data_IF_322514076513
#
_entry.id   IF_322514076513
#
_cell.length_a   1.000
_cell.length_b   1.000
_cell.length_c   1.000
_cell.angle_alpha   90.00
_cell.angle_beta   90.00
_cell.angle_gamma   90.00
#
_symmetry.space_group_name_H-M   'P 1'
#
loop_
_entity.id
_entity.type
_entity.pdbx_description
1 polymer ?
#
# COMPACT_ATOMS: atom_id res chain seq x y z
N UNK A 1 -20.53 17.69 -38.48
CA UNK A 1 -19.96 17.08 -37.21
C UNK A 1 -19.49 15.61 -36.64
N UNK A 2 -18.38 16.04 -36.82
CA UNK A 2 -17.92 14.20 -36.45
C UNK A 2 -17.58 14.06 -35.03
N UNK A 3 -18.11 13.10 -34.68
CA UNK A 3 -17.93 12.23 -33.04
C UNK A 3 -17.75 10.92 -33.73
N UNK A 4 -16.61 10.49 -32.96
CA UNK A 4 -15.78 8.78 -33.24
C UNK A 4 -16.40 8.21 -32.17
N UNK A 5 -17.06 7.04 -32.51
CA UNK A 5 -17.64 6.06 -31.51
C UNK A 5 -16.50 5.18 -31.80
N UNK A 6 -16.01 5.45 -30.56
CA UNK A 6 -14.98 4.21 -30.05
C UNK A 6 -15.63 3.20 -29.50
N UNK A 7 -15.30 1.80 -29.94
CA UNK A 7 -15.71 0.44 -29.92
C UNK A 7 -14.88 0.18 -28.48
N UNK A 8 -15.65 -0.52 -27.55
CA UNK A 8 -15.22 -1.07 -26.31
C UNK A 8 -15.92 -2.52 -26.07
N UNK A 9 -14.72 -3.34 -27.19
CA UNK A 9 -14.71 -4.73 -27.42
C UNK A 9 -14.31 -5.17 -26.03
N UNK A 10 -15.88 -6.17 -25.33
CA UNK A 10 -16.01 -6.77 -23.87
C UNK A 10 -14.87 -8.16 -24.02
N UNK A 11 -14.14 -8.46 -25.07
CA UNK A 11 -13.38 -9.23 -24.92
C UNK A 11 -13.54 -9.97 -23.53
N UNK A 12 -13.91 -11.49 -23.83
CA UNK A 12 -13.76 -12.54 -22.55
C UNK A 12 -12.48 -12.32 -22.53
N UNK A 13 -11.68 -12.86 -20.98
CA UNK A 13 -10.96 -13.20 -20.99
C UNK A 13 -10.94 -14.74 -20.43
N UNK A 14 -10.06 -15.99 -20.98
CA UNK A 14 -10.80 -17.38 -20.40
C UNK A 14 -9.79 -17.56 -19.27
N UNK A 15 -10.53 -18.11 -18.27
CA UNK A 15 -10.03 -18.95 -17.22
C UNK A 15 -9.26 -19.61 -17.96
N UNK A 16 -7.83 -19.52 -17.50
CA UNK A 16 -6.82 -20.42 -17.75
C UNK A 16 -5.50 -20.43 -17.07
N UNK A 17 -5.62 -21.11 -15.76
CA UNK A 17 -4.24 -21.78 -15.34
C UNK A 17 -3.27 -20.85 -15.44
N UNK A 18 -2.87 -20.01 -14.62
CA UNK A 18 -1.58 -19.17 -14.76
C UNK A 18 -1.63 -17.86 -12.85
N UNK A 19 -2.56 -18.35 -12.14
CA UNK A 19 -2.03 -17.63 -11.04
C UNK A 19 -0.18 -17.38 -10.17
N UNK A 20 0.78 -17.79 -10.36
CA UNK A 20 1.73 -18.14 -9.94
C UNK A 20 2.42 -16.98 -10.51
N UNK A 21 2.15 -16.27 -12.04
CA UNK A 21 3.25 -15.24 -12.54
C UNK A 21 2.31 -14.26 -12.18
N UNK A 22 1.17 -14.17 -12.15
CA UNK A 22 0.53 -12.45 -11.79
C UNK A 22 0.55 -12.02 -10.10
N UNK A 23 0.26 -13.06 -9.78
CA UNK A 23 0.49 -12.46 -7.56
C UNK A 23 2.08 -11.79 -7.75
N UNK A 24 2.82 -12.66 -8.66
CA UNK A 24 4.39 -11.91 -8.44
C UNK A 24 4.65 -10.34 -9.25
N UNK A 25 3.55 -10.70 -10.46
CA UNK A 25 4.04 -9.64 -11.00
C UNK A 25 3.15 -8.30 -10.46
N UNK A 26 1.84 -8.80 -10.02
CA UNK A 26 1.16 -7.81 -9.60
C UNK A 26 1.72 -7.28 -7.99
N UNK A 27 2.89 -7.98 -7.32
CA UNK A 27 3.22 -7.71 -6.61
C UNK A 27 4.52 -6.58 -6.84
N UNK A 28 5.06 -6.43 -7.71
CA UNK A 28 6.44 -5.84 -8.42
C UNK A 28 5.76 -4.92 -9.33
N UNK A 29 4.22 -4.44 -9.84
CA UNK A 29 3.87 -3.92 -10.71
C UNK A 29 2.77 -2.95 -9.68
N UNK A 30 2.61 -3.14 -8.86
CA UNK A 30 1.84 -1.96 -7.84
C UNK A 30 2.22 -0.97 -7.57
N UNK A 31 1.94 -0.08 -7.88
CA UNK A 31 2.75 1.64 -8.00
C UNK A 31 3.32 1.43 -6.50
N UNK A 32 4.46 2.07 -6.59
CA UNK A 32 5.64 2.17 -5.47
C UNK A 32 4.26 2.37 -4.23
N UNK A 33 4.36 1.29 -3.18
CA UNK A 33 3.41 1.14 -2.11
C UNK A 33 2.87 2.24 -1.49
N UNK A 34 4.19 2.92 -1.41
CA UNK A 34 4.44 4.21 -1.19
C UNK A 34 3.49 5.32 -1.83
N UNK A 35 3.26 5.77 -2.55
CA UNK A 35 2.40 6.34 -3.35
C UNK A 35 0.71 6.43 -2.07
N UNK A 36 0.36 5.51 -2.54
CA UNK A 36 -1.27 5.17 -1.97
C UNK A 36 -1.20 5.54 -0.25
N UNK A 37 0.12 4.96 0.21
CA UNK A 37 0.52 4.85 1.59
C UNK A 37 0.77 6.78 1.44
N UNK A 38 1.15 7.53 1.27
CA UNK A 38 1.58 8.62 1.08
C UNK A 38 0.45 10.13 0.44
N UNK A 39 -0.53 9.24 -0.11
CA UNK A 39 -2.13 9.82 -0.14
C UNK A 39 -2.94 9.54 1.05
N UNK A 40 -2.84 8.60 1.71
CA UNK A 40 -3.41 7.87 2.96
C UNK A 40 -2.90 9.14 4.03
N UNK A 41 -1.41 9.10 3.94
CA UNK A 41 -0.58 9.79 5.38
C UNK A 41 -0.66 11.08 4.89
N UNK A 42 -1.20 11.82 3.58
CA UNK A 42 -1.55 13.62 3.44
C UNK A 42 -3.10 13.53 4.42
N UNK A 43 -3.90 12.85 3.78
CA UNK A 43 -5.37 13.21 4.81
C UNK A 43 -5.28 12.96 6.05
N UNK A 44 -4.53 11.72 6.59
CA UNK A 44 -3.94 11.96 8.37
C UNK A 44 -3.94 12.88 8.44
N UNK A 45 -2.79 13.73 7.91
CA UNK A 45 -2.08 14.75 8.37
C UNK A 45 -3.38 16.43 8.12
N UNK A 46 -3.84 16.01 7.46
CA UNK A 46 -5.21 17.02 6.96
C UNK A 46 -6.13 17.20 8.27
N UNK A 47 -6.46 15.70 8.91
CA UNK A 47 -7.58 15.58 10.00
C UNK A 47 -6.55 15.97 11.29
N UNK A 48 -5.16 15.72 11.43
CA UNK A 48 -4.44 16.41 12.85
C UNK A 48 -4.42 17.53 12.86
N UNK A 49 -4.06 18.60 11.31
CA UNK A 49 -4.02 20.22 11.52
C UNK A 49 -5.02 20.55 11.37
N UNK A 50 -6.62 20.00 11.29
CA UNK A 50 -7.81 20.51 11.68
C UNK A 50 -8.35 20.15 12.90
N UNK A 51 -7.53 19.20 13.87
CA UNK A 51 -7.78 18.72 15.36
C UNK A 51 -8.45 18.08 14.99
N UNK A 52 -9.03 17.15 14.40
CA UNK A 52 -10.06 16.12 14.10
C UNK A 52 -9.44 14.48 14.42
N UNK A 53 -8.97 14.66 15.67
CA UNK A 53 -8.35 13.35 16.32
C UNK A 53 -9.21 12.12 16.39
N UNK A 54 -10.57 12.11 16.26
CA UNK A 54 -11.55 11.00 15.80
C UNK A 54 -10.68 10.41 14.75
N UNK A 55 -11.18 11.20 13.04
CA UNK A 55 -10.46 10.72 12.14
C UNK A 55 -9.65 10.76 11.50
N UNK A 56 -8.57 11.28 12.68
CA UNK A 56 -7.33 11.06 12.33
C UNK A 56 -6.93 9.50 12.63
N UNK A 57 -7.45 9.06 14.09
CA UNK A 57 -7.59 7.79 14.43
C UNK A 57 -7.95 6.60 14.06
N UNK A 58 -9.00 6.50 12.69
CA UNK A 58 -9.94 6.14 12.46
C UNK A 58 -9.19 5.66 10.87
N UNK A 59 -8.38 6.99 10.09
CA UNK A 59 -7.83 6.69 9.26
C UNK A 59 -6.41 6.45 9.19
N UNK A 60 -5.85 6.65 10.88
CA UNK A 60 -4.54 5.54 11.36
C UNK A 60 -4.70 4.29 11.11
N UNK A 61 -6.13 4.30 11.72
CA UNK A 61 -6.41 2.50 11.76
C UNK A 61 -6.28 0.99 10.33
N UNK A 62 -6.99 2.32 9.39
CA UNK A 62 -7.20 1.80 8.33
C UNK A 62 -5.77 1.69 7.61
N UNK A 63 -4.59 2.99 7.24
CA UNK A 63 -3.77 2.79 6.96
C UNK A 63 -2.94 1.57 7.33
N UNK A 64 -2.86 1.37 8.66
CA UNK A 64 -2.31 0.12 9.41
C UNK A 64 -2.75 -1.16 8.96
N UNK A 65 -3.96 -1.06 8.84
CA UNK A 65 -4.41 -2.45 8.08
C UNK A 65 -4.36 -2.63 6.49
N UNK A 66 -4.18 -1.87 5.86
CA UNK A 66 -3.88 -1.72 4.48
C UNK A 66 -2.32 -2.18 4.60
N UNK A 67 -1.23 -1.69 5.00
CA UNK A 67 0.10 -1.91 5.51
C UNK A 67 0.22 -3.52 6.09
N UNK A 68 -0.47 -4.00 6.80
CA UNK A 68 -0.44 -5.37 7.25
C UNK A 68 -0.42 -6.17 6.22
N UNK A 69 -1.94 -5.94 5.44
CA UNK A 69 -2.72 -6.50 4.57
C UNK A 69 -1.43 -6.86 3.30
N UNK A 70 -0.38 -5.56 2.98
CA UNK A 70 0.35 -5.58 2.10
C UNK A 70 1.85 -6.63 2.26
N UNK A 71 2.21 -6.50 3.91
CA UNK A 71 2.92 -7.79 4.52
C UNK A 71 3.25 -8.73 4.81
N UNK A 72 1.44 -9.16 4.85
CA UNK A 72 0.92 -10.47 4.36
C UNK A 72 0.96 -11.38 3.03
N UNK A 73 0.67 -10.80 2.17
CA UNK A 73 0.79 -10.94 0.96
C UNK A 73 2.61 -10.59 0.10
N UNK A 74 2.42 -10.32 0.98
CA UNK A 74 4.76 -10.24 0.14
C UNK A 74 5.12 -11.66 1.29
N UNK A 75 4.53 -11.36 2.15
CA UNK A 75 5.15 -12.98 2.95
C UNK A 75 4.52 -14.42 2.04
N UNK A 76 3.28 -14.05 1.62
CA UNK A 76 2.69 -15.45 1.11
C UNK A 76 3.36 -15.55 -0.58
N UNK A 77 4.07 -14.46 -1.26
CA UNK A 77 4.83 -14.52 -2.06
C UNK A 77 6.11 -14.75 -2.05
N UNK A 78 6.91 -14.92 -1.05
CA UNK A 78 8.29 -15.58 -0.44
C UNK A 78 8.25 -16.98 -0.60
N UNK A 79 7.11 -17.69 -0.33
CA UNK A 79 6.71 -18.68 0.53
C UNK A 79 6.50 -19.44 -0.75
N UNK A 80 6.31 -18.95 -2.02
CA UNK A 80 6.18 -19.91 -3.44
C UNK A 80 6.89 -19.00 -4.60
N UNK A 81 7.97 -18.32 -3.97
CA UNK A 81 9.02 -17.59 -4.55
C UNK A 81 10.62 -18.43 -4.41
N UNK A 82 11.38 -18.52 -5.35
CA UNK A 82 12.74 -19.44 -5.46
C UNK A 82 13.85 -18.39 -5.77
N UNK A 83 15.54 -18.72 -5.37
CA UNK A 83 16.48 -18.05 -5.96
C UNK A 83 16.47 -16.37 -5.73
N UNK A 84 16.83 -15.96 -6.76
CA UNK A 84 17.17 -14.41 -6.76
C UNK A 84 15.76 -13.51 -6.57
N UNK A 85 14.44 -14.05 -6.21
CA UNK A 85 13.07 -13.50 -6.75
C UNK A 85 12.90 -13.73 -5.26
N UNK A 86 12.76 -14.82 -4.71
CA UNK A 86 12.63 -15.07 -2.89
C UNK A 86 13.73 -13.60 -2.14
N UNK A 87 14.83 -13.62 -2.76
CA UNK A 87 15.72 -12.26 -1.82
C UNK A 87 15.16 -11.40 -1.94
N UNK A 88 15.02 -10.76 -3.24
CA UNK A 88 14.48 -9.78 -3.09
C UNK A 88 13.18 -9.17 -2.43
N UNK A 89 12.08 -10.59 -2.73
CA UNK A 89 10.55 -10.29 -1.71
C UNK A 89 11.30 -10.39 -0.25
N UNK A 90 12.25 -10.81 0.10
CA UNK A 90 12.79 -10.63 1.37
C UNK A 90 12.87 -8.79 2.06
N UNK A 91 14.07 -8.93 0.97
CA UNK A 91 14.08 -7.22 1.66
C UNK A 91 13.04 -6.25 1.31
N UNK A 92 11.90 -6.61 0.48
CA UNK A 92 11.04 -5.82 0.19
C UNK A 92 10.39 -6.07 1.44
N UNK A 93 9.95 -7.20 2.25
CA UNK A 93 9.06 -7.59 3.29
C UNK A 93 9.81 -6.93 4.72
N UNK A 94 11.17 -6.92 4.40
CA UNK A 94 11.64 -6.07 5.73
C UNK A 94 11.44 -4.48 5.62
N UNK A 95 11.67 -3.95 4.71
CA UNK A 95 11.24 -2.38 4.21
C UNK A 95 10.03 -2.23 4.89
N UNK A 96 9.12 -3.29 4.58
CA UNK A 96 7.42 -2.73 4.43
C UNK A 96 7.70 -2.98 6.54
N UNK A 97 7.74 -4.32 6.94
CA UNK A 97 8.17 -4.22 8.20
C UNK A 97 8.81 -3.20 9.14
N UNK A 98 9.68 -2.54 9.04
CA UNK A 98 10.89 -1.25 9.06
C UNK A 98 9.21 0.12 9.04
N UNK A 99 8.76 0.19 8.33
CA UNK A 99 7.32 1.10 7.90
C UNK A 99 6.51 1.00 8.67
N UNK A 100 6.01 -0.15 8.86
CA UNK A 100 4.72 -0.40 9.66
C UNK A 100 5.17 0.24 11.39
N UNK A 101 6.50 -0.91 11.67
CA UNK A 101 6.89 -0.51 13.33
C UNK A 101 6.99 1.22 13.52
N UNK A 102 7.60 1.66 12.57
CA UNK A 102 8.06 3.24 12.54
C UNK A 102 6.19 4.16 12.66
N UNK A 103 4.99 3.59 11.61
CA UNK A 103 4.29 4.02 11.65
C UNK A 103 3.08 3.84 12.66
N UNK A 104 3.37 2.41 13.42
CA UNK A 104 2.80 2.50 14.37
C UNK A 104 3.34 3.38 15.44
N UNK A 105 4.71 3.46 15.71
CA UNK A 105 4.98 4.68 16.95
C UNK A 105 4.42 5.59 17.31
N UNK A 106 3.90 6.15 16.09
CA UNK A 106 3.05 7.34 16.40
C UNK A 106 2.10 7.36 17.11
N UNK A 107 1.29 5.61 16.68
CA UNK A 107 -0.32 5.81 17.42
C UNK A 107 -0.66 6.19 19.12
N UNK A 108 0.19 6.33 19.80
CA UNK A 108 0.20 6.49 21.73
C UNK A 108 0.23 7.81 21.40
N UNK A 109 0.06 8.94 20.47
CA UNK A 109 0.50 10.11 20.45
C UNK A 109 0.11 11.02 19.10
N UNK A 110 -0.62 10.87 18.37
CA UNK A 110 -1.07 11.53 16.93
C UNK A 110 -0.72 12.96 16.89
N UNK A 111 -1.12 13.84 17.75
CA UNK A 111 -0.91 14.55 17.73
C UNK A 111 -0.03 15.04 18.03
N UNK A 112 1.10 14.95 18.80
CA UNK A 112 2.58 15.42 19.42
C UNK A 112 3.16 14.82 18.05
N UNK A 113 3.22 13.33 17.01
CA UNK A 113 3.96 12.65 16.47
C UNK A 113 3.38 13.47 14.82
N UNK A 114 2.64 14.10 14.42
CA UNK A 114 2.16 15.61 13.38
C UNK A 114 3.23 15.49 12.21
N UNK A 115 4.14 16.55 13.06
CA UNK A 115 5.25 16.91 12.19
C UNK A 115 6.51 15.74 11.58
N UNK A 116 6.39 14.83 12.32
CA UNK A 116 7.13 13.00 11.89
C UNK A 116 6.33 12.49 10.48
N UNK A 117 4.71 12.48 10.71
CA UNK A 117 4.06 12.15 10.32
C UNK A 117 3.67 12.87 8.63
N UNK A 118 3.66 14.25 9.04
CA UNK A 118 3.84 15.04 7.72
C UNK A 118 5.41 14.88 6.65
N UNK A 119 6.47 14.64 7.07
CA UNK A 119 7.42 13.98 6.87
C UNK A 119 7.03 12.89 5.56
N UNK A 120 6.37 12.25 6.06
CA UNK A 120 5.88 11.01 5.52
C UNK A 120 4.98 11.59 4.31
N UNK A 121 4.95 12.78 3.61
CA UNK A 121 3.79 12.99 2.88
C UNK A 121 4.43 13.40 1.79
N UNK A 122 5.85 13.77 1.38
CA UNK A 122 6.67 14.36 0.59
C UNK A 122 7.50 12.89 -0.53
#
# INVERSE_FOLDING_TARGET
MRFLLVILIYCAQPFGSSGQTDTIAEINAQPDQRVIFQSKVRQLTSYLNEGNESAANILFKDVSKSMETFIKTTQAAIDSADGSEKRKLKDKLDRQRQLMAQFQSYQPNLIRNRQSIDTWTH
#
